data_IF_147140965759
#
_entry.id   IF_147140965759
#
_cell.length_a   1.000
_cell.length_b   1.000
_cell.length_c   1.000
_cell.angle_alpha   90.00
_cell.angle_beta   90.00
_cell.angle_gamma   90.00
#
_symmetry.space_group_name_H-M   'P 1'
#
loop_
_entity.id
_entity.type
_entity.pdbx_description
1 polymer ?
#
# COMPACT_ATOMS: atom_id res chain seq x y z
N UNK A 1 -39.16 1.03 -65.80
CA UNK A 1 -39.31 0.34 -64.71
C UNK A 1 -37.28 1.25 -63.58
N UNK A 2 -38.06 1.98 -62.79
CA UNK A 2 -36.95 2.79 -61.78
C UNK A 2 -36.68 1.68 -60.49
N UNK A 3 -35.87 1.09 -60.39
CA UNK A 3 -35.00 0.51 -59.41
C UNK A 3 -34.41 1.51 -58.55
N UNK A 4 -35.14 1.70 -57.26
CA UNK A 4 -35.03 1.86 -56.03
C UNK A 4 -33.87 1.58 -55.31
N UNK A 5 -32.16 2.04 -55.29
CA UNK A 5 -31.88 1.69 -53.94
C UNK A 5 -31.67 2.62 -53.06
N UNK A 6 -32.02 1.36 -51.84
CA UNK A 6 -32.03 2.12 -50.33
C UNK A 6 -30.76 1.87 -50.35
N UNK A 7 -29.55 2.97 -49.71
CA UNK A 7 -28.38 2.74 -48.92
C UNK A 7 -28.94 2.89 -47.54
N UNK A 8 -28.86 2.09 -47.39
CA UNK A 8 -28.68 1.67 -45.49
C UNK A 8 -27.43 1.74 -45.16
N UNK A 9 -27.75 3.21 -44.58
CA UNK A 9 -26.16 3.89 -43.78
C UNK A 9 -26.37 3.17 -42.00
N UNK A 10 -25.30 1.86 -42.27
CA UNK A 10 -25.06 1.14 -40.88
C UNK A 10 -24.30 2.82 -40.34
N UNK A 11 -24.82 3.13 -39.42
CA UNK A 11 -24.08 4.10 -38.16
C UNK A 11 -23.64 2.79 -37.17
N UNK A 12 -22.11 2.44 -37.44
CA UNK A 12 -21.33 2.10 -36.70
C UNK A 12 -21.30 2.85 -35.35
N UNK A 13 -22.01 2.94 -34.06
CA UNK A 13 -21.71 3.46 -33.24
C UNK A 13 -20.22 2.87 -32.67
N UNK A 14 -19.47 3.66 -32.72
CA UNK A 14 -18.27 3.32 -32.24
C UNK A 14 -18.23 3.46 -30.54
N UNK A 15 -18.59 2.81 -29.86
CA UNK A 15 -18.51 3.11 -28.43
C UNK A 15 -17.29 3.08 -27.54
N UNK A 16 -17.12 4.64 -27.89
CA UNK A 16 -15.79 5.05 -27.40
C UNK A 16 -16.01 4.45 -25.65
N UNK A 17 -15.34 3.77 -25.65
CA UNK A 17 -15.14 2.97 -24.23
C UNK A 17 -14.09 4.16 -23.23
N UNK A 18 -14.64 5.01 -22.90
CA UNK A 18 -13.59 5.78 -22.17
C UNK A 18 -12.85 5.22 -21.30
N UNK A 19 -11.66 4.98 -21.37
CA UNK A 19 -10.63 4.58 -20.54
C UNK A 19 -10.56 5.46 -19.59
N UNK A 20 -11.20 5.56 -18.55
CA UNK A 20 -10.86 6.30 -16.99
C UNK A 20 -9.83 4.98 -16.45
N UNK A 21 -9.25 5.86 -15.68
CA UNK A 21 -8.28 5.06 -14.70
C UNK A 21 -8.99 4.59 -13.59
N UNK A 22 -8.75 3.06 -13.89
CA UNK A 22 -9.62 2.59 -13.40
C UNK A 22 -9.19 2.12 -11.85
N UNK A 23 -9.32 3.23 -10.96
CA UNK A 23 -8.39 3.56 -9.73
C UNK A 23 -9.72 2.67 -8.94
N UNK A 24 -11.19 2.84 -8.78
CA UNK A 24 -12.14 2.75 -7.68
C UNK A 24 -11.43 0.66 -7.56
N UNK A 25 -12.25 0.88 -6.41
CA UNK A 25 -11.67 -0.67 -5.36
C UNK A 25 -12.99 -0.47 -4.05
N UNK A 26 -13.79 -1.78 -4.31
CA UNK A 26 -14.72 -2.08 -2.79
C UNK A 26 -13.88 -2.05 -2.08
N UNK A 27 -14.03 -1.38 -0.81
CA UNK A 27 -13.58 -1.18 0.42
C UNK A 27 -14.51 -2.49 1.18
N UNK A 28 -13.37 -3.83 1.62
CA UNK A 28 -14.79 -4.82 2.40
C UNK A 28 -14.25 -5.24 3.80
N UNK A 29 -12.82 -4.78 3.96
CA UNK A 29 -11.76 -5.37 4.97
C UNK A 29 -11.78 -4.47 5.91
N UNK A 30 -11.87 -3.02 6.05
CA UNK A 30 -11.76 -2.19 7.27
C UNK A 30 -13.06 -1.41 7.30
N UNK A 31 -13.05 -0.70 8.53
CA UNK A 31 -14.09 0.82 9.06
C UNK A 31 -13.16 1.71 9.88
N UNK A 32 -14.41 3.03 9.56
CA UNK A 32 -13.78 3.70 10.62
C UNK A 32 -13.52 3.88 12.22
N UNK A 33 -12.33 3.50 12.71
CA UNK A 33 -12.19 3.60 14.21
C UNK A 33 -11.13 2.29 14.11
N UNK A 34 -10.83 1.56 12.99
CA UNK A 34 -9.62 0.44 13.23
C UNK A 34 -8.82 1.11 13.55
N UNK A 35 -8.29 0.67 14.51
CA UNK A 35 -6.66 0.70 15.02
C UNK A 35 -5.95 -0.69 15.19
N UNK A 36 -4.91 -0.48 14.39
CA UNK A 36 -4.27 -2.66 14.80
C UNK A 36 -2.35 -1.61 14.94
N UNK A 37 -1.75 -2.52 15.99
CA UNK A 37 -0.54 -2.13 16.68
C UNK A 37 0.51 -3.46 16.49
N UNK A 38 1.97 -2.81 16.33
CA UNK A 38 2.86 -4.04 16.03
C UNK A 38 4.28 -3.36 16.49
N UNK A 39 4.83 -4.64 17.29
CA UNK A 39 6.13 -4.62 17.40
C UNK A 39 7.29 -4.78 16.13
N UNK A 40 7.58 -4.02 16.52
CA UNK A 40 8.71 -3.77 15.31
C UNK A 40 10.38 -4.53 15.54
N UNK A 41 11.15 -5.25 15.05
CA UNK A 41 12.09 -6.33 15.48
C UNK A 41 13.21 -6.01 14.40
N UNK A 42 14.33 -6.01 14.75
CA UNK A 42 15.68 -5.91 14.11
C UNK A 42 17.05 -6.79 14.32
N UNK A 43 16.99 -7.77 13.04
CA UNK A 43 18.19 -8.67 13.43
C UNK A 43 19.54 -7.66 13.22
N UNK A 44 20.02 -8.17 13.76
CA UNK A 44 21.82 -7.57 14.06
C UNK A 44 22.46 -8.98 14.24
N UNK A 45 23.17 -9.52 13.30
CA UNK A 45 23.82 -10.84 12.86
C UNK A 45 22.83 -12.12 13.08
N UNK A 46 22.61 -12.73 14.46
CA UNK A 46 22.29 -13.36 14.55
C UNK A 46 20.83 -13.47 15.77
N UNK A 47 21.05 -11.91 16.09
CA UNK A 47 20.22 -11.70 17.15
C UNK A 47 18.71 -11.02 16.77
N UNK A 48 17.67 -10.83 17.35
CA UNK A 48 16.83 -10.49 17.17
C UNK A 48 16.51 -9.27 18.32
N UNK A 49 16.36 -8.12 18.20
CA UNK A 49 16.07 -7.07 18.99
C UNK A 49 15.21 -6.62 19.09
N UNK A 50 14.09 -6.20 20.04
CA UNK A 50 12.78 -5.46 19.68
C UNK A 50 13.36 -4.13 19.40
N UNK A 51 12.87 -3.76 18.64
CA UNK A 51 13.81 -2.33 18.52
C UNK A 51 12.58 -0.79 18.15
N UNK A 52 11.53 -1.09 18.35
CA UNK A 52 10.43 0.12 18.28
C UNK A 52 8.63 -0.59 18.27
N UNK A 53 7.92 0.34 18.05
CA UNK A 53 6.54 -0.20 17.59
C UNK A 53 6.12 0.85 16.63
N UNK A 54 4.95 -0.23 16.02
CA UNK A 54 4.24 0.80 14.73
C UNK A 54 2.70 0.48 15.44
N UNK A 55 2.21 2.06 14.97
CA UNK A 55 0.54 1.59 14.79
C UNK A 55 -0.38 2.61 13.44
N UNK A 56 -1.18 1.41 12.91
CA UNK A 56 -1.93 1.77 12.00
C UNK A 56 -3.75 2.49 12.45
N UNK A 57 -4.55 3.53 12.03
CA UNK A 57 -5.67 4.05 12.39
C UNK A 57 -5.93 4.38 11.18
N UNK A 58 -6.99 4.12 11.10
CA UNK A 58 -8.14 4.57 10.30
C UNK A 58 -9.46 5.13 10.54
N UNK A 59 -9.43 5.92 10.13
CA UNK A 59 -10.70 7.09 10.24
C UNK A 59 -11.83 7.54 9.37
N UNK A 60 -12.90 8.04 9.48
CA UNK A 60 -13.71 8.81 8.78
C UNK A 60 -13.42 10.17 8.23
N UNK A 61 -13.42 10.47 7.06
CA UNK A 61 -12.96 11.75 7.26
C UNK A 61 -13.53 12.81 6.11
N UNK A 62 -13.08 13.84 5.45
CA UNK A 62 -13.93 15.04 4.35
C UNK A 62 -12.51 15.16 3.42
N UNK A 63 -12.32 15.23 2.77
CA UNK A 63 -11.00 15.67 1.92
C UNK A 63 -11.56 15.95 0.56
N UNK A 64 -11.42 17.78 0.85
CA UNK A 64 -11.68 18.55 -0.42
C UNK A 64 -13.22 18.38 -1.46
N UNK A 65 -14.15 17.88 -0.25
CA UNK A 65 -15.15 17.92 -1.16
C UNK A 65 -15.54 16.15 -1.35
N UNK A 66 -15.25 15.39 -1.00
CA UNK A 66 -14.97 13.90 -1.20
C UNK A 66 -15.25 13.28 0.32
N UNK A 67 -16.15 12.38 0.68
CA UNK A 67 -16.44 11.88 1.82
C UNK A 67 -14.72 10.39 1.46
N UNK A 68 -13.91 9.94 2.38
CA UNK A 68 -12.67 9.59 2.43
C UNK A 68 -12.77 8.68 3.76
N UNK A 69 -11.61 8.25 4.07
CA UNK A 69 -10.67 7.59 4.74
C UNK A 69 -9.59 8.34 4.85
N UNK A 70 -9.19 8.38 6.06
CA UNK A 70 -7.66 8.97 6.47
C UNK A 70 -7.14 7.82 7.19
N UNK A 71 -6.07 7.62 6.65
CA UNK A 71 -5.33 6.22 7.08
C UNK A 71 -3.49 7.10 7.81
N UNK A 72 -3.80 6.75 9.02
CA UNK A 72 -2.56 7.53 9.63
C UNK A 72 -1.70 5.97 9.98
N UNK A 73 0.05 5.73 9.77
CA UNK A 73 1.22 5.15 10.05
C UNK A 73 1.86 5.60 11.24
N UNK A 74 2.19 5.02 12.33
CA UNK A 74 3.52 5.73 12.89
C UNK A 74 4.19 4.67 13.32
N UNK A 75 5.53 5.13 12.77
CA UNK A 75 6.97 4.19 13.13
C UNK A 75 7.85 4.62 14.09
N UNK A 76 7.95 4.27 15.28
CA UNK A 76 8.94 5.06 16.24
C UNK A 76 10.00 3.44 16.60
N UNK A 77 11.13 3.79 16.61
CA UNK A 77 12.06 3.37 17.75
C UNK A 77 11.95 3.31 19.87
N UNK A 78 12.53 2.73 20.29
CA UNK A 78 12.14 2.67 21.60
C UNK A 78 13.55 3.37 22.09
N UNK A 79 13.52 4.34 22.88
CA UNK A 79 14.97 5.36 23.69
C UNK A 79 15.94 4.01 24.25
N UNK A 80 16.30 2.57 23.78
CA UNK A 80 17.39 1.95 24.04
C UNK A 80 17.83 1.49 22.65
N UNK A 81 17.32 1.63 22.12
CA UNK A 81 17.09 1.38 19.70
C UNK A 81 17.74 2.66 19.71
N UNK A 82 17.29 3.71 19.47
CA UNK A 82 17.53 5.12 19.51
C UNK A 82 19.07 5.93 19.65
N UNK A 83 20.10 4.59 20.75
CA UNK A 83 21.15 5.24 20.64
C UNK A 83 21.78 4.55 19.72
N UNK A 84 21.51 3.73 18.48
CA UNK A 84 22.38 3.20 17.67
C UNK A 84 21.90 3.83 16.24
N UNK A 85 20.12 3.80 16.43
CA UNK A 85 19.30 3.96 15.07
C UNK A 85 17.64 4.84 15.32
N UNK A 86 17.63 6.11 15.20
CA UNK A 86 16.50 6.84 15.74
C UNK A 86 15.63 6.61 14.39
N UNK A 87 14.09 6.14 14.64
CA UNK A 87 13.25 5.95 13.37
C UNK A 87 12.04 6.61 13.84
N UNK A 88 11.29 7.81 13.21
CA UNK A 88 10.50 8.54 13.73
C UNK A 88 9.55 8.96 12.27
N UNK A 89 8.99 7.92 11.55
CA UNK A 89 8.29 7.71 10.77
C UNK A 89 6.58 8.81 10.58
N UNK A 90 5.81 9.50 9.96
CA UNK A 90 4.65 9.98 10.04
C UNK A 90 4.27 9.73 9.10
N UNK A 91 2.91 8.74 8.44
CA UNK A 91 2.38 8.84 7.39
C UNK A 91 1.23 8.80 7.55
N UNK A 92 0.34 9.85 6.47
CA UNK A 92 -1.06 10.18 6.70
C UNK A 92 -1.66 10.04 5.08
N UNK A 93 -2.61 9.15 4.22
CA UNK A 93 -3.20 9.13 3.41
C UNK A 93 -4.54 8.94 3.10
N UNK A 94 -4.88 9.96 2.44
CA UNK A 94 -6.66 9.99 2.56
C UNK A 94 -6.98 9.04 0.84
N UNK A 95 -7.71 8.27 1.06
CA UNK A 95 -8.41 7.82 -0.23
C UNK A 95 -10.18 7.28 -0.07
N UNK A 96 -10.57 7.92 -1.20
CA UNK A 96 -12.11 7.94 -0.97
C UNK A 96 -12.94 6.74 -0.16
N UNK A 97 -14.08 6.57 -0.51
CA UNK A 97 -14.57 5.43 -0.15
C UNK A 97 -14.67 4.17 -1.01
N UNK A 98 -14.38 4.34 -1.85
CA UNK A 98 -13.40 3.61 -3.44
C UNK A 98 -12.28 3.29 -3.37
N UNK A 99 -12.04 3.63 -2.27
CA UNK A 99 -10.46 3.01 -2.22
C UNK A 99 -9.19 4.28 -3.05
N UNK A 100 -9.97 5.00 -4.15
CA UNK A 100 -9.32 6.11 -5.05
C UNK A 100 -7.89 7.03 -4.16
N UNK A 101 -7.13 7.18 -4.54
CA UNK A 101 -6.29 7.89 -3.82
C UNK A 101 -6.68 9.46 -4.00
N UNK A 102 -6.27 10.52 -3.34
CA UNK A 102 -6.65 11.71 -3.21
C UNK A 102 -5.63 12.58 -2.46
N UNK A 103 -4.75 12.35 -0.92
CA UNK A 103 -3.72 12.70 -0.55
C UNK A 103 -2.66 11.64 -0.04
N UNK A 104 -1.66 12.06 -0.17
CA UNK A 104 -0.52 11.29 0.30
C UNK A 104 0.58 12.13 1.51
N UNK A 105 0.75 12.31 2.81
CA UNK A 105 1.98 13.13 3.48
C UNK A 105 2.65 11.69 4.15
N UNK A 106 3.78 11.95 3.83
CA UNK A 106 4.86 11.53 5.19
C UNK A 106 6.10 12.37 5.71
N UNK A 107 6.36 12.52 6.19
CA UNK A 107 7.72 13.34 7.60
C UNK A 107 8.22 12.02 8.16
N UNK A 108 9.68 11.84 7.61
CA UNK A 108 10.45 10.68 8.04
C UNK A 108 11.79 11.11 9.26
N UNK A 109 12.17 10.80 10.26
CA UNK A 109 13.43 11.05 10.30
C UNK A 109 14.25 9.85 10.66
N UNK A 110 15.22 9.36 9.59
CA UNK A 110 15.92 8.12 9.69
C UNK A 110 17.45 8.51 10.23
N UNK A 111 17.72 8.18 11.68
CA UNK A 111 19.24 8.57 12.22
C UNK A 111 18.96 10.01 12.34
N UNK A 112 19.51 10.66 11.46
CA UNK A 112 19.79 12.59 11.43
C UNK A 112 19.15 12.78 10.31
N UNK A 113 18.68 12.08 9.32
CA UNK A 113 17.92 12.68 8.08
C UNK A 113 16.75 13.18 8.05
N UNK A 114 15.83 14.10 8.28
CA UNK A 114 14.72 14.75 7.93
C UNK A 114 14.23 14.43 6.62
N UNK A 115 12.93 13.66 5.94
CA UNK A 115 12.58 13.83 4.75
C UNK A 115 10.96 14.06 4.84
N UNK A 116 11.02 14.71 3.78
CA UNK A 116 9.04 15.36 3.77
C UNK A 116 8.60 14.88 2.42
N UNK A 117 7.48 14.14 1.94
CA UNK A 117 7.29 13.25 0.74
C UNK A 117 5.43 14.34 1.40
N UNK A 118 5.32 14.47 -0.38
CA UNK A 118 3.60 14.74 -0.38
C UNK A 118 3.00 14.08 -1.88
N UNK A 119 1.84 13.71 -1.77
CA UNK A 119 1.18 13.77 -3.20
C UNK A 119 0.23 13.87 -3.38
N UNK A 120 -0.43 15.11 -4.06
CA UNK A 120 -1.38 15.13 -4.64
C UNK A 120 -2.25 14.62 -5.75
N UNK A 121 -3.85 14.07 -5.77
CA UNK A 121 -3.97 13.63 -6.54
C UNK A 121 -5.34 13.84 -7.61
N UNK A 122 -5.79 13.67 -8.67
CA UNK A 122 -6.43 14.28 -9.30
C UNK A 122 -7.06 13.26 -10.63
N UNK A 123 -8.06 13.81 -11.12
CA UNK A 123 -8.53 12.68 -12.13
C UNK A 123 -9.18 13.29 -13.25
N UNK A 124 -8.07 14.34 -13.84
CA UNK A 124 -8.39 14.64 -15.05
C UNK A 124 -9.00 13.78 -16.26
N UNK A 125 -10.31 14.42 -17.26
CA UNK A 125 -10.35 13.41 -18.30
C UNK A 125 -10.34 11.81 -17.97
N UNK A 126 -10.74 11.34 -16.93
CA UNK A 126 -9.83 9.74 -16.89
C UNK A 126 -8.84 9.20 -16.19
N UNK A 127 -7.90 10.29 -16.59
CA UNK A 127 -6.85 10.26 -16.09
C UNK A 127 -6.28 10.43 -14.77
N UNK A 128 -5.08 9.39 -14.42
CA UNK A 128 -4.82 9.67 -13.03
C UNK A 128 -3.70 10.99 -12.98
N UNK A 129 -3.77 12.01 -12.27
CA UNK A 129 -2.28 12.93 -12.55
C UNK A 129 -2.12 12.81 -11.10
N UNK A 130 -0.98 12.72 -10.71
CA UNK A 130 -0.42 13.30 -9.02
C UNK A 130 0.72 14.17 -9.35
N UNK A 131 0.62 15.24 -8.57
CA UNK A 131 1.64 16.09 -7.97
C UNK A 131 2.65 16.17 -6.92
N UNK A 132 3.65 15.59 -6.97
CA UNK A 132 4.33 15.34 -6.11
C UNK A 132 5.42 16.15 -5.55
N UNK A 133 6.15 16.48 -3.88
CA UNK A 133 6.73 17.52 -3.57
C UNK A 133 7.73 16.49 -2.78
N UNK A 134 8.74 16.26 -2.86
CA UNK A 134 10.06 16.20 -1.86
C UNK A 134 10.75 17.29 -1.39
N UNK A 135 11.05 17.25 0.38
CA UNK A 135 12.19 18.01 0.59
C UNK A 135 13.23 16.87 1.01
N UNK A 136 14.03 16.92 0.79
CA UNK A 136 15.39 16.09 1.06
C UNK A 136 16.24 16.18 2.69
N UNK A 137 17.18 15.84 2.81
CA UNK A 137 17.75 16.17 4.01
C UNK A 137 18.59 17.29 4.01
N UNK A 138 18.95 17.70 3.33
CA UNK A 138 19.32 19.33 2.92
C UNK A 138 18.39 20.18 2.67
N UNK A 139 16.97 19.78 3.16
CA UNK A 139 15.87 20.96 2.91
C UNK A 139 15.89 21.67 1.62
N UNK A 140 16.44 20.72 0.38
CA UNK A 140 16.26 20.94 -1.31
C UNK A 140 14.63 20.64 -1.63
N UNK A 141 13.70 21.47 -2.18
CA UNK A 141 12.62 20.74 -2.25
C UNK A 141 12.39 20.48 -4.10
N UNK A 142 12.25 19.27 -4.09
CA UNK A 142 11.97 18.98 -5.59
C UNK A 142 10.37 19.13 -5.52
N UNK A 143 10.05 19.38 -7.06
CA UNK A 143 8.63 18.79 -7.86
C UNK A 143 8.52 18.19 -9.25
N UNK A 144 7.33 17.35 -9.00
CA UNK A 144 6.91 16.33 -10.23
C UNK A 144 5.35 16.86 -10.54
N UNK A 145 5.12 16.59 -11.40
CA UNK A 145 3.43 16.15 -12.07
C UNK A 145 3.86 15.28 -12.86
N UNK A 146 3.10 13.80 -12.58
CA UNK A 146 2.92 13.15 -13.31
C UNK A 146 1.21 12.61 -13.72
N UNK A 147 1.14 11.80 -15.42
CA UNK A 147 -0.41 12.13 -15.47
C UNK A 147 -0.02 10.75 -16.24
N UNK A 148 -1.11 9.53 -15.62
CA UNK A 148 -1.12 8.37 -16.78
C UNK A 148 -2.63 7.96 -17.11
N UNK A 149 -2.90 6.84 -17.85
CA UNK A 149 -4.02 6.28 -18.07
C UNK A 149 -4.21 5.06 -16.99
N UNK A 150 -3.46 4.85 -16.11
CA UNK A 150 -3.33 4.10 -15.14
C UNK A 150 -3.55 4.67 -13.43
N UNK A 151 -3.79 3.53 -12.61
CA UNK A 151 -3.96 4.76 -11.69
C UNK A 151 -2.21 4.32 -10.69
N UNK A 152 -2.16 5.08 -10.40
CA UNK A 152 -0.74 5.40 -9.13
C UNK A 152 -1.02 5.77 -7.78
N UNK A 153 -0.38 4.61 -7.11
CA UNK A 153 -0.95 4.65 -5.55
C UNK A 153 -0.01 5.35 -4.70
N UNK A 154 0.29 5.86 -3.30
CA UNK A 154 1.25 5.74 -2.69
C UNK A 154 1.00 4.41 -1.79
N UNK A 155 2.06 4.39 -0.47
CA UNK A 155 2.21 3.55 0.45
C UNK A 155 0.85 3.59 0.85
N UNK A 156 -0.24 5.00 1.54
CA UNK A 156 -1.06 4.63 2.31
C UNK A 156 -2.34 3.96 1.40
N UNK A 157 -2.31 4.31 0.29
CA UNK A 157 -3.55 4.03 -0.68
C UNK A 157 -3.11 2.25 -1.01
N UNK A 158 -1.72 2.26 -1.55
CA UNK A 158 -1.65 0.89 -1.59
C UNK A 158 -1.85 -0.18 -0.87
N UNK A 159 -1.64 0.03 0.81
CA UNK A 159 -2.08 -0.75 1.95
C UNK A 159 -3.68 -0.67 1.95
N UNK A 160 -4.59 0.30 1.68
CA UNK A 160 -5.63 0.19 1.79
C UNK A 160 -6.19 -0.80 0.65
N UNK A 161 -6.04 -0.57 -0.63
CA UNK A 161 -6.10 -1.25 -1.45
C UNK A 161 -5.61 -2.71 -1.62
N UNK A 162 -4.64 -3.18 -1.54
CA UNK A 162 -4.08 -4.32 -0.58
C UNK A 162 -4.70 -5.08 0.49
N UNK A 163 -5.43 -4.71 1.02
CA UNK A 163 -6.53 -5.18 2.16
C UNK A 163 -7.85 -5.76 1.70
N UNK A 164 -8.26 -5.00 0.13
CA UNK A 164 -9.58 -5.21 -0.21
C UNK A 164 -9.48 -6.00 -1.47
N UNK A 165 -8.42 -6.33 -1.98
CA UNK A 165 -8.24 -7.39 -3.14
C UNK A 165 -9.05 -8.32 -3.08
N UNK A 166 -9.17 -9.40 -4.21
CA UNK A 166 -9.62 -11.08 -3.83
C UNK A 166 -8.48 -11.65 -4.45
N UNK A 167 -8.08 -12.49 -3.95
CA UNK A 167 -7.08 -13.35 -3.94
C UNK A 167 -7.35 -14.86 -4.61
N UNK A 168 -8.46 -15.23 -4.56
CA UNK A 168 -9.12 -16.62 -5.21
C UNK A 168 -8.16 -16.89 -6.12
N UNK A 169 -8.27 -15.92 -7.48
CA UNK A 169 -7.97 -16.36 -8.81
C UNK A 169 -6.64 -16.31 -8.84
N UNK A 170 -5.73 -15.55 -7.73
CA UNK A 170 -4.35 -16.14 -8.01
C UNK A 170 -3.51 -17.29 -8.40
N UNK A 171 -2.68 -17.25 -8.61
CA UNK A 171 -1.66 -18.88 -8.14
C UNK A 171 -0.68 -18.42 -8.02
N UNK A 172 0.38 -19.31 -7.28
CA UNK A 172 1.90 -18.88 -6.44
C UNK A 172 2.52 -18.60 -7.84
N UNK A 173 3.41 -17.80 -8.10
CA UNK A 173 4.08 -17.20 -8.74
C UNK A 173 3.83 -15.98 -9.87
N UNK A 174 2.41 -15.83 -9.33
CA UNK A 174 1.69 -14.74 -10.35
C UNK A 174 2.35 -13.12 -9.99
N UNK A 175 2.23 -12.19 -10.71
CA UNK A 175 2.89 -11.24 -10.98
C UNK A 175 1.98 -10.07 -11.21
N UNK A 176 2.10 -8.96 -9.87
CA UNK A 176 0.75 -7.66 -9.78
C UNK A 176 1.64 -6.43 -10.37
N UNK A 177 1.39 -5.55 -11.48
CA UNK A 177 2.12 -4.74 -11.95
C UNK A 177 1.18 -3.51 -11.28
N UNK A 178 1.87 -2.72 -10.77
CA UNK A 178 1.24 -1.21 -10.40
C UNK A 178 2.04 -0.21 -9.89
N UNK A 179 1.56 1.05 -10.52
CA UNK A 179 2.17 2.45 -10.08
C UNK A 179 2.47 3.20 -8.93
N UNK A 180 3.27 3.06 -8.63
CA UNK A 180 3.67 3.80 -6.87
C UNK A 180 4.44 5.00 -7.31
N UNK A 181 3.96 6.23 -5.88
CA UNK A 181 4.95 7.35 -6.04
C UNK A 181 5.96 7.09 -4.66
N UNK A 182 7.15 7.77 -4.80
CA UNK A 182 7.49 7.95 -4.04
C UNK A 182 8.91 8.95 -4.24
N UNK A 183 9.34 10.35 -3.05
CA UNK A 183 9.71 11.24 -3.23
C UNK A 183 9.02 12.05 -4.20
N UNK A 184 9.66 12.57 -5.50
CA UNK A 184 9.34 13.13 -6.61
C UNK A 184 9.08 12.01 -7.79
N UNK A 185 9.27 10.78 -7.84
CA UNK A 185 9.26 9.94 -8.58
C UNK A 185 7.77 8.85 -8.56
N UNK A 186 7.28 8.67 -10.17
CA UNK A 186 6.63 7.11 -9.75
C UNK A 186 7.30 6.41 -10.71
N UNK A 187 6.89 5.25 -10.41
CA UNK A 187 7.90 4.05 -10.39
C UNK A 187 6.95 2.95 -10.99
N UNK A 188 7.20 1.81 -11.99
CA UNK A 188 6.70 0.56 -11.68
C UNK A 188 6.80 -0.52 -10.92
N UNK A 189 5.61 -0.69 -10.07
CA UNK A 189 6.19 -1.67 -9.02
C UNK A 189 6.13 -3.15 -9.52
N UNK A 190 6.65 -4.06 -8.75
CA UNK A 190 6.31 -5.43 -9.16
C UNK A 190 5.97 -6.58 -7.75
N UNK A 191 5.02 -6.77 -7.37
CA UNK A 191 4.48 -7.50 -6.51
C UNK A 191 4.49 -8.97 -7.04
N UNK A 192 4.84 -10.42 -6.30
CA UNK A 192 4.63 -11.43 -6.87
C UNK A 192 3.94 -12.17 -5.15
N UNK A 193 2.43 -12.89 -5.83
CA UNK A 193 2.23 -13.89 -4.75
C UNK A 193 2.70 -14.98 -4.88
N UNK A 194 3.04 -15.42 -3.31
CA UNK A 194 3.99 -16.55 -3.24
C UNK A 194 3.24 -17.48 -2.52
N UNK A 195 1.68 -17.67 -2.62
CA UNK A 195 0.84 -18.62 -2.14
C UNK A 195 0.29 -18.22 -0.53
N UNK A 196 0.10 -19.50 -0.19
CA UNK A 196 -0.57 -19.48 1.32
C UNK A 196 0.48 -20.42 2.15
N UNK A 197 0.72 -19.70 3.24
CA UNK A 197 1.59 -20.20 4.51
C UNK A 197 0.58 -20.26 5.77
N UNK A 198 1.33 -20.96 6.64
CA UNK A 198 0.44 -21.06 7.85
C UNK A 198 1.59 -20.16 8.98
N UNK A 199 1.82 -19.12 9.53
CA UNK A 199 2.30 -18.16 10.37
C UNK A 199 2.02 -18.43 11.60
N UNK A 200 3.05 -18.90 12.80
CA UNK A 200 2.59 -18.76 14.13
C UNK A 200 3.15 -17.29 14.44
N UNK A 201 2.45 -16.57 15.08
CA UNK A 201 2.66 -15.26 16.13
C UNK A 201 3.25 -15.09 17.15
N UNK A 202 3.72 -14.34 17.72
CA UNK A 202 4.41 -13.88 18.66
C UNK A 202 3.66 -14.58 20.52
N UNK A 203 1.98 -14.48 20.00
CA UNK A 203 0.92 -14.73 20.67
C UNK A 203 0.72 -15.99 21.35
N UNK A 204 1.65 -16.83 20.06
CA UNK A 204 1.59 -18.43 19.83
C UNK A 204 0.20 -18.77 19.22
N UNK A 205 -0.36 -17.96 18.58
CA UNK A 205 -1.59 -18.36 17.76
C UNK A 205 -0.91 -18.23 16.04
N UNK A 206 -1.66 -19.64 15.63
CA UNK A 206 -1.51 -19.72 14.13
C UNK A 206 -2.50 -19.49 13.49
N UNK A 207 -1.98 -18.17 12.02
CA UNK A 207 -2.27 -18.05 11.48
C UNK A 207 -2.37 -18.03 9.85
N UNK A 208 -3.40 -18.69 9.11
CA UNK A 208 -3.02 -18.71 7.56
C UNK A 208 -3.28 -17.63 6.50
N UNK A 209 -2.29 -17.75 6.20
CA UNK A 209 -1.54 -15.74 5.50
C UNK A 209 -1.89 -16.13 3.60
N UNK A 210 -1.98 -15.58 3.46
CA UNK A 210 -1.79 -15.28 1.55
C UNK A 210 -0.41 -14.18 2.04
N UNK A 211 0.72 -14.78 1.05
CA UNK A 211 1.93 -14.40 1.08
C UNK A 211 2.38 -13.54 -0.74
N UNK A 212 2.64 -12.48 0.04
CA UNK A 212 3.12 -11.71 -0.89
C UNK A 212 4.88 -11.13 -1.03
N UNK A 213 5.66 -11.14 -2.42
CA UNK A 213 6.83 -10.49 -1.99
C UNK A 213 6.74 -9.33 -2.87
N UNK A 214 7.23 -8.08 -2.40
CA UNK A 214 7.48 -6.89 -3.52
C UNK A 214 9.02 -6.73 -3.82
N UNK A 215 9.49 -6.71 -5.11
CA UNK A 215 11.01 -6.84 -5.50
C UNK A 215 11.32 -4.93 -5.58
N UNK A 216 12.74 -5.30 -5.96
CA UNK A 216 13.13 -3.89 -5.86
C UNK A 216 12.98 -3.54 -7.09
N UNK A 217 12.34 -1.71 -7.31
CA UNK A 217 12.22 -1.29 -8.66
C UNK A 217 13.62 -0.87 -9.57
N UNK A 218 14.57 -0.74 -8.79
CA UNK A 218 15.67 0.41 -9.23
C UNK A 218 16.18 -1.35 -9.74
N UNK A 219 16.19 -2.31 -9.66
CA UNK A 219 17.26 -3.32 -10.18
C UNK A 219 15.98 -4.68 -10.37
N UNK A 220 14.88 -3.90 -11.43
CA UNK A 220 14.42 -5.03 -12.05
C UNK A 220 14.24 -6.65 -12.26
N UNK A 221 15.44 -6.56 -12.89
CA UNK A 221 16.35 -7.50 -13.74
C UNK A 221 17.23 -8.53 -12.43
N UNK A 222 17.19 -7.94 -11.67
CA UNK A 222 17.80 -8.91 -10.09
C UNK A 222 16.81 -10.01 -9.39
N UNK A 223 15.60 -9.27 -9.58
CA UNK A 223 14.31 -9.55 -9.25
C UNK A 223 14.84 -10.14 -7.29
N UNK A 224 14.96 -9.23 -6.87
CA UNK A 224 15.67 -8.32 -5.33
C UNK A 224 14.61 -8.24 -4.48
N UNK A 225 13.65 -9.31 -3.97
CA UNK A 225 13.02 -9.11 -2.94
C UNK A 225 13.06 -7.66 -1.81
N UNK A 226 12.78 -6.67 -1.18
CA UNK A 226 12.92 -5.82 -0.53
C UNK A 226 11.86 -5.89 0.28
N UNK A 227 10.67 -6.21 -0.02
CA UNK A 227 9.78 -6.66 0.81
C UNK A 227 8.84 -7.97 1.38
N UNK A 228 8.68 -8.46 2.17
CA UNK A 228 7.63 -9.85 2.52
C UNK A 228 6.56 -9.58 3.32
N UNK A 229 4.91 -9.80 2.62
CA UNK A 229 3.95 -9.61 3.23
C UNK A 229 3.40 -10.55 3.70
N UNK A 230 2.92 -11.07 4.91
CA UNK A 230 2.09 -11.94 5.37
C UNK A 230 0.73 -11.47 5.80
N UNK A 231 -0.34 -11.45 5.11
CA UNK A 231 -2.01 -11.04 5.30
C UNK A 231 -2.97 -11.69 5.47
N UNK A 232 -3.58 -11.98 6.40
CA UNK A 232 -4.49 -12.69 7.19
C UNK A 232 -5.52 -13.43 6.02
N UNK A 233 -5.21 -14.68 5.52
CA UNK A 233 -6.45 -14.94 4.36
C UNK A 233 -7.68 -15.40 5.17
N UNK A 234 -8.53 -14.34 5.28
CA UNK A 234 -9.78 -13.65 5.38
C UNK A 234 -9.97 -12.80 5.10
N UNK A 235 -11.15 -12.28 5.15
CA UNK A 235 -11.90 -11.06 4.51
C UNK A 235 -11.06 -9.47 5.22
N UNK A 236 -10.46 -9.44 6.38
CA UNK A 236 -10.09 -8.58 7.14
C UNK A 236 -8.45 -8.43 6.06
N UNK A 237 -7.47 -9.24 5.63
CA UNK A 237 -6.28 -9.33 5.09
C UNK A 237 -5.18 -8.01 5.88
N UNK A 238 -5.54 -8.63 7.12
CA UNK A 238 -4.64 -7.61 8.03
C UNK A 238 -2.97 -8.26 7.83
N UNK A 239 -2.12 -7.29 7.93
CA UNK A 239 -0.44 -7.37 7.52
C UNK A 239 -0.21 -8.05 8.96
N UNK A 240 -0.47 -9.21 9.38
CA UNK A 240 -0.23 -9.81 10.26
C UNK A 240 1.75 -9.79 10.70
N UNK A 241 2.32 -10.00 9.42
CA UNK A 241 4.07 -9.80 9.54
C UNK A 241 4.23 -9.48 8.25
N UNK A 242 5.20 -8.12 8.79
CA UNK A 242 5.81 -7.49 7.34
C UNK A 242 7.70 -7.81 7.63
N UNK A 243 8.38 -8.61 6.66
CA UNK A 243 9.84 -8.26 6.15
C UNK A 243 10.71 -7.53 5.65
N UNK A 244 11.06 -6.40 6.37
CA UNK A 244 11.75 -5.38 5.19
C UNK A 244 13.58 -5.85 5.04
N UNK A 245 13.52 -6.23 3.98
CA UNK A 245 15.35 -6.30 3.53
C UNK A 245 15.75 -5.56 3.15
N UNK A 246 16.68 -5.08 4.11
CA UNK A 246 17.43 -3.71 4.14
C UNK A 246 19.34 -3.87 4.05
N UNK A 247 19.71 -2.79 3.36
CA UNK A 247 21.26 -2.75 3.24
C UNK A 247 21.71 -3.63 4.19
N UNK A 248 21.64 -3.36 5.99
CA UNK A 248 22.03 -4.10 6.83
C UNK A 248 21.55 -4.77 7.28
N UNK A 249 20.97 -6.12 7.04
CA UNK A 249 20.40 -7.04 8.01
C UNK A 249 18.76 -7.06 7.74
N UNK A 250 17.61 -7.30 8.12
CA UNK A 250 16.44 -7.62 8.19
C UNK A 250 16.15 -7.14 9.28
N UNK A 251 14.57 -5.67 9.11
CA UNK A 251 13.70 -5.79 10.03
C UNK A 251 12.47 -6.44 10.12
N UNK A 252 11.23 -6.48 10.84
CA UNK A 252 10.55 -7.45 10.99
C UNK A 252 9.52 -6.28 12.19
N UNK A 253 8.18 -5.80 11.12
CA UNK A 253 6.84 -6.34 11.89
C UNK A 253 5.71 -6.83 12.31
N UNK A 254 5.75 -7.40 13.68
CA UNK A 254 4.79 -8.17 13.63
C UNK A 254 3.20 -7.77 14.78
N UNK A 255 1.93 -7.99 13.95
CA UNK A 255 1.00 -7.73 14.50
C UNK A 255 1.02 -8.14 15.69
N UNK A 256 0.30 -6.96 16.84
CA UNK A 256 0.49 -7.20 18.22
C UNK A 256 -0.87 -7.22 18.84
N UNK A 257 -2.23 -6.98 17.97
CA UNK A 257 -3.37 -6.73 18.66
C UNK A 257 -3.78 -5.35 17.46
N UNK A 258 -5.12 -5.38 17.57
CA UNK A 258 -6.15 -4.21 16.79
C UNK A 258 -8.06 -4.31 17.55
N UNK A 259 -8.27 -3.20 16.98
CA UNK A 259 -9.80 -2.43 17.98
C UNK A 259 -10.07 -2.51 16.26
N UNK A 260 -11.91 -2.59 16.50
CA UNK A 260 -12.57 -2.07 15.81
C UNK A 260 -12.58 -3.18 14.12
N UNK A 261 -11.97 -4.05 14.36
CA UNK A 261 -11.36 -4.89 13.25
C UNK A 261 -12.83 -5.31 12.55
N UNK A 262 -13.40 -5.24 11.56
CA UNK A 262 -14.47 -4.87 10.28
C UNK A 262 -14.82 -6.42 10.30
N UNK A 263 -14.31 -7.43 10.36
CA UNK A 263 -14.93 -8.83 9.65
C UNK A 263 -14.44 -9.49 10.93
N UNK A 264 -14.65 -11.19 11.20
CA UNK A 264 -14.11 -12.20 12.20
C UNK A 264 -12.73 -12.65 11.43
N UNK A 265 -12.10 -12.92 12.53
CA UNK A 265 -11.07 -13.73 12.22
C UNK A 265 -10.58 -15.21 11.56
N UNK A 266 -10.65 -15.16 10.75
CA UNK A 266 -11.37 -16.67 10.35
C UNK A 266 -9.95 -17.53 9.84
N UNK A 267 -8.30 -16.75 9.23
CA UNK A 267 -7.45 -17.40 9.48
C UNK A 267 -7.16 -17.85 10.54
N UNK A 268 -7.32 -17.41 11.70
CA UNK A 268 -6.86 -18.44 12.61
C UNK A 268 -7.17 -20.08 12.92
N UNK A 269 -5.71 -20.70 12.36
CA UNK A 269 -5.64 -22.14 12.35
C UNK A 269 -5.55 -22.35 13.52
N UNK A 270 -7.35 -23.31 13.92
CA UNK A 270 -8.09 -24.51 15.19
C UNK A 270 -6.83 -25.23 15.04
N UNK A 271 -6.26 -25.50 16.55
CA UNK A 271 -5.49 -26.65 17.33
C UNK A 271 -6.22 -27.69 16.70
#
# INVERSE_FOLDING_TARGET
>A
MMKRFLFALLLAAVSIVDMQAQCPAENRAFKSGEELEYTLYFNWKFIWIKCGSASFKTRAAYYKGTDAYRCDLLFRTNRKFDKYFTLRDTLEGYVSKDLVPLYFYKASLEGKDHRLEKAWYSYPDGNCSVKLEYTNPHGTVYKNTVTKGECMYDMMSMMALARSFDAKDYKKGDRLYFYMTSSDEVFKQTMIYRGVENFKANDGVTYRCLVFSMLDWEEPKKEKEILRFYFSDDENHLPLRIDFKLKFGTAKAFFTGGKNILNPMNSIVKK
#
